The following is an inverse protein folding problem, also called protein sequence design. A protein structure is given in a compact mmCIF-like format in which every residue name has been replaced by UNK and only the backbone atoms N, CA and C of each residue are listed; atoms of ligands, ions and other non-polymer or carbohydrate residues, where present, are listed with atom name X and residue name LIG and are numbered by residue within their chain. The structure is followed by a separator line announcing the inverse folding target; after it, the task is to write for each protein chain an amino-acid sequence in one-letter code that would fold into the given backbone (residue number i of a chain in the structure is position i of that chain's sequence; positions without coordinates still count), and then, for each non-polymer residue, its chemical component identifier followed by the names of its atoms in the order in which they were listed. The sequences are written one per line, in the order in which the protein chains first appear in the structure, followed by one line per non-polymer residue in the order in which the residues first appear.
data_IF_580211340944
#
_entry.id   IF_580211340944
#
_cell.length_a   1.000
_cell.length_b   1.000
_cell.length_c   1.000
_cell.angle_alpha   90.00
_cell.angle_beta   90.00
_cell.angle_gamma   90.00
#
_symmetry.space_group_name_H-M   'P 1'
#
loop_
_entity.id
_entity.type
_entity.pdbx_description
1 polymer ?
#
# COMPACT_ATOMS: atom_id res chain seq x y z
N UNK A 1 24.33 10.47 52.73
CA UNK A 1 24.66 10.03 51.71
C UNK A 1 23.99 9.06 51.21
N UNK A 2 22.78 10.37 49.78
CA UNK A 2 21.47 9.43 49.28
C UNK A 2 22.51 9.67 48.18
N UNK A 3 22.85 8.05 47.29
CA UNK A 3 23.46 8.15 46.42
C UNK A 3 21.97 8.04 45.09
N UNK A 4 21.96 9.38 44.59
CA UNK A 4 21.44 9.28 43.09
C UNK A 4 21.84 8.36 42.35
N UNK A 5 21.16 7.26 41.84
CA UNK A 5 20.90 6.24 40.75
C UNK A 5 20.31 7.43 39.41
N UNK A 6 21.19 7.72 38.63
CA UNK A 6 20.61 8.25 37.54
C UNK A 6 20.41 7.15 36.59
N UNK A 7 19.38 6.95 36.02
CA UNK A 7 18.35 6.31 35.47
C UNK A 7 18.46 6.60 34.38
N UNK A 8 19.94 6.08 33.89
CA UNK A 8 20.17 6.33 32.24
C UNK A 8 19.10 5.42 31.49
N UNK A 9 18.26 5.35 31.12
CA UNK A 9 16.90 4.78 30.62
C UNK A 9 16.20 5.54 29.85
N UNK A 10 16.94 6.54 29.31
CA UNK A 10 16.21 7.38 27.69
C UNK A 10 16.90 6.45 26.29
N UNK A 11 15.72 5.18 26.41
CA UNK A 11 15.72 4.31 25.60
C UNK A 11 16.30 4.49 24.30
N UNK A 12 16.31 5.79 23.34
CA UNK A 12 16.93 5.97 21.81
C UNK A 12 18.32 5.94 21.94
N UNK A 13 18.89 5.92 22.45
CA UNK A 13 20.65 5.27 21.90
C UNK A 13 20.40 5.43 20.71
N UNK A 14 20.46 6.83 20.04
CA UNK A 14 21.31 6.79 19.06
C UNK A 14 21.77 5.50 18.19
N UNK A 15 20.74 5.07 17.31
CA UNK A 15 20.99 3.72 16.73
C UNK A 15 22.21 4.24 15.97
N UNK A 16 23.36 2.93 15.50
CA UNK A 16 24.40 3.31 14.61
C UNK A 16 23.72 3.40 13.55
N UNK A 17 24.13 4.50 12.67
CA UNK A 17 23.15 4.69 11.13
C UNK A 17 23.07 3.30 10.83
N UNK A 18 22.80 2.93 10.32
CA UNK A 18 22.31 1.13 9.52
C UNK A 18 21.65 1.59 8.21
N UNK A 19 22.59 0.90 7.38
CA UNK A 19 22.36 0.83 6.05
C UNK A 19 21.05 1.30 5.48
N UNK A 20 20.29 0.53 6.14
CA UNK A 20 18.38 0.94 6.27
C UNK A 20 17.65 1.73 6.75
N UNK A 21 18.53 2.97 7.39
CA UNK A 21 17.90 4.12 8.72
C UNK A 21 18.36 5.36 7.28
N UNK A 22 19.78 5.09 6.79
CA UNK A 22 19.87 5.98 6.36
C UNK A 22 19.59 5.98 4.88
N UNK A 23 19.05 4.77 4.29
CA UNK A 23 17.63 4.45 3.33
C UNK A 23 16.60 4.93 3.20
N UNK A 24 15.78 5.02 4.53
CA UNK A 24 14.71 5.06 4.88
C UNK A 24 14.55 6.24 4.96
N UNK A 25 15.41 6.88 5.87
CA UNK A 25 15.70 8.02 6.80
C UNK A 25 16.57 9.33 6.32
N UNK A 26 16.84 9.52 5.05
CA UNK A 26 18.16 10.09 4.57
C UNK A 26 18.07 11.87 5.34
N UNK A 27 19.71 12.27 5.90
CA UNK A 27 19.94 13.15 6.43
C UNK A 27 20.60 13.70 5.25
N UNK A 28 20.54 15.58 5.33
CA UNK A 28 21.49 16.15 4.46
C UNK A 28 22.86 16.23 5.30
N UNK A 29 24.00 16.89 4.87
CA UNK A 29 25.54 17.15 5.29
C UNK A 29 25.02 18.31 6.78
N UNK A 30 23.88 19.01 6.46
CA UNK A 30 23.55 19.78 7.46
C UNK A 30 22.58 18.68 8.68
N UNK A 31 22.18 17.58 8.78
CA UNK A 31 21.66 16.50 9.23
C UNK A 31 19.57 17.18 8.98
N UNK A 32 19.04 17.67 8.27
CA UNK A 32 17.99 18.07 7.81
C UNK A 32 18.05 16.42 6.86
N UNK A 33 15.98 16.43 7.66
CA UNK A 33 15.61 15.43 6.01
C UNK A 33 15.49 15.85 4.91
N UNK A 34 15.74 14.56 4.60
CA UNK A 34 15.70 14.60 2.46
C UNK A 34 14.42 13.50 2.46
N UNK A 35 14.04 13.80 1.10
CA UNK A 35 13.19 13.21 0.70
C UNK A 35 13.94 11.88 0.31
N UNK A 36 13.79 10.37 0.57
CA UNK A 36 14.19 9.29 0.59
C UNK A 36 14.03 8.50 -0.70
N UNK A 37 14.70 9.34 -1.58
CA UNK A 37 14.89 9.29 -2.90
C UNK A 37 14.98 7.70 -3.65
N UNK A 38 15.79 7.05 -2.99
CA UNK A 38 16.66 5.79 -3.13
C UNK A 38 15.69 5.03 -3.33
N UNK A 39 15.11 5.54 -1.87
CA UNK A 39 14.62 4.10 -1.33
C UNK A 39 13.09 4.43 -2.10
N UNK A 40 12.35 4.85 -2.56
CA UNK A 40 11.66 5.38 -3.53
C UNK A 40 11.49 4.56 -4.77
N UNK A 41 12.97 5.07 -5.26
CA UNK A 41 13.21 4.12 -6.81
C UNK A 41 13.65 2.81 -6.66
N UNK A 42 13.90 2.17 -5.34
CA UNK A 42 13.97 1.07 -5.13
C UNK A 42 13.26 0.30 -5.04
N UNK A 43 11.80 0.57 -4.40
CA UNK A 43 9.85 0.10 -4.10
C UNK A 43 9.52 0.37 -5.90
N UNK A 44 9.51 0.94 -6.77
CA UNK A 44 9.22 1.66 -8.12
C UNK A 44 10.14 0.46 -8.84
N UNK A 45 11.70 0.15 -8.95
CA UNK A 45 11.80 -0.90 -9.53
C UNK A 45 11.67 -2.29 -9.02
N UNK A 46 11.53 -2.74 -7.83
CA UNK A 46 11.28 -3.95 -7.26
C UNK A 46 9.68 -3.91 -7.80
N UNK A 47 8.81 -3.37 -7.47
CA UNK A 47 7.36 -3.49 -7.56
C UNK A 47 7.25 -3.58 -9.20
N UNK A 48 7.51 -2.44 -9.86
CA UNK A 48 7.72 -2.35 -11.45
C UNK A 48 7.87 -4.04 -12.22
N UNK A 49 9.59 -4.72 -11.85
CA UNK A 49 10.13 -5.55 -12.50
C UNK A 49 8.90 -6.34 -11.68
N UNK A 50 7.87 -7.09 -10.71
CA UNK A 50 7.57 -7.51 -10.18
C UNK A 50 6.33 -7.76 -11.18
N UNK A 51 5.61 -7.00 -11.26
CA UNK A 51 4.21 -6.30 -12.59
C UNK A 51 4.80 -6.86 -13.67
N UNK A 52 6.02 -6.46 -14.38
CA UNK A 52 6.19 -6.43 -15.80
C UNK A 52 6.60 -7.91 -15.91
N UNK A 53 7.03 -8.74 -14.91
CA UNK A 53 7.25 -10.06 -15.36
C UNK A 53 5.59 -10.98 -14.90
N UNK A 54 5.16 -10.51 -14.43
CA UNK A 54 3.57 -10.94 -14.38
C UNK A 54 3.26 -10.88 -15.87
N UNK A 55 2.99 -9.55 -15.88
CA UNK A 55 2.52 -9.18 -17.15
C UNK A 55 3.30 -9.99 -18.59
N UNK A 56 4.33 -10.18 -18.66
CA UNK A 56 4.85 -10.65 -19.10
C UNK A 56 4.63 -12.58 -19.76
N UNK A 57 4.43 -12.58 -17.98
CA UNK A 57 3.82 -14.05 -17.63
C UNK A 57 1.90 -14.46 -18.15
N UNK A 58 1.51 -13.66 -18.65
CA UNK A 58 0.02 -13.40 -19.06
C UNK A 58 0.32 -12.97 -20.81
N UNK A 59 1.51 -11.95 -21.11
CA UNK A 59 1.04 -12.28 -22.98
C UNK A 59 1.99 -13.34 -23.13
N UNK A 60 2.81 -14.72 -22.50
CA UNK A 60 2.88 -16.16 -22.97
C UNK A 60 1.91 -16.82 -22.65
N UNK A 61 1.00 -16.78 -21.95
CA UNK A 61 0.59 -18.28 -21.28
C UNK A 61 -1.00 -17.39 -21.38
N UNK A 62 -1.43 -16.74 -21.32
CA UNK A 62 -2.96 -16.28 -21.89
C UNK A 62 -3.56 -16.96 -23.24
N UNK A 63 -3.04 -16.48 -24.12
CA UNK A 63 -3.27 -17.32 -25.38
C UNK A 63 -3.16 -18.70 -25.72
N UNK A 64 -2.47 -19.01 -25.53
CA UNK A 64 -1.85 -20.46 -25.56
C UNK A 64 -1.97 -21.17 -24.56
N UNK A 65 -2.28 -21.08 -23.04
CA UNK A 65 -2.47 -21.80 -22.66
C UNK A 65 -3.89 -21.39 -21.44
N UNK A 66 -4.42 -19.99 -21.73
CA UNK A 66 -5.67 -19.88 -21.10
C UNK A 66 -6.86 -19.07 -21.58
N UNK A 67 -7.00 -20.11 -22.85
CA UNK A 67 -8.01 -19.89 -23.37
C UNK A 67 -9.40 -20.71 -23.32
N UNK A 68 -9.19 -22.39 -22.65
CA UNK A 68 -9.87 -23.04 -22.31
C UNK A 68 -9.93 -23.83 -21.09
N UNK A 69 -10.75 -23.25 -19.68
CA UNK A 69 -10.65 -23.64 -18.82
C UNK A 69 -10.52 -25.16 -17.93
N UNK A 70 -11.37 -26.33 -19.14
CA UNK A 70 -10.87 -27.50 -19.03
C UNK A 70 -10.07 -28.16 -19.69
N UNK A 71 -8.91 -27.34 -19.94
CA UNK A 71 -8.12 -28.09 -20.75
C UNK A 71 -6.82 -28.19 -19.09
N UNK A 72 -6.23 -29.41 -19.10
CA UNK A 72 -4.85 -29.43 -18.15
C UNK A 72 -3.93 -28.73 -17.95
N UNK A 73 -3.73 -28.29 -19.03
CA UNK A 73 -2.18 -27.04 -19.25
C UNK A 73 -3.59 -25.37 -18.30
N UNK A 74 -4.49 -25.34 -18.46
CA UNK A 74 -5.41 -24.18 -17.67
C UNK A 74 -5.03 -24.41 -16.34
N UNK A 75 -4.78 -25.65 -15.99
CA UNK A 75 -5.25 -26.22 -14.23
C UNK A 75 -3.51 -26.09 -14.28
N UNK A 76 -2.28 -26.27 -14.30
CA UNK A 76 -1.05 -26.44 -14.36
C UNK A 76 -0.83 -24.96 -14.40
N UNK A 77 -0.98 -23.73 -14.97
CA UNK A 77 -0.53 -22.56 -15.69
C UNK A 77 -1.43 -21.69 -14.71
N UNK A 78 -2.70 -21.86 -14.24
CA UNK A 78 -3.40 -20.54 -13.68
C UNK A 78 -4.07 -21.06 -12.83
N UNK A 79 -4.86 -22.16 -12.41
CA UNK A 79 -5.25 -22.65 -11.22
C UNK A 79 -4.22 -22.83 -10.18
N UNK A 80 -3.23 -23.36 -10.19
CA UNK A 80 -1.63 -23.36 -9.59
C UNK A 80 -1.37 -21.73 -8.89
N UNK A 81 -1.08 -20.46 -10.35
CA UNK A 81 -0.31 -19.61 -9.67
C UNK A 81 -1.84 -18.91 -9.15
N UNK A 82 -3.18 -19.02 -9.22
CA UNK A 82 -4.10 -18.50 -7.97
C UNK A 82 -4.11 -19.05 -6.96
N UNK A 83 -3.52 -20.24 -6.48
CA UNK A 83 -3.72 -21.15 -5.24
C UNK A 83 -2.68 -20.56 -4.66
N UNK A 84 -1.30 -20.29 -5.31
CA UNK A 84 -0.25 -20.00 -4.67
C UNK A 84 -0.07 -18.58 -4.36
N UNK A 85 -0.81 -17.89 -5.35
CA UNK A 85 -0.68 -16.28 -4.80
C UNK A 85 -1.77 -16.12 -3.86
N UNK A 86 -3.09 -16.94 -3.69
CA UNK A 86 -3.59 -16.49 -2.66
C UNK A 86 -3.26 -16.99 -1.73
N UNK A 87 -2.76 -18.14 -0.97
CA UNK A 87 -1.70 -18.64 0.08
C UNK A 87 -1.00 -17.59 0.70
N UNK A 88 0.00 -17.20 -0.43
CA UNK A 88 1.37 -16.24 -0.27
C UNK A 88 0.37 -14.72 0.35
N UNK A 89 -0.38 -14.16 -0.38
CA UNK A 89 -1.22 -12.74 -0.26
C UNK A 89 -1.87 -12.83 1.09
N UNK A 90 -2.09 -14.20 1.69
CA UNK A 90 -2.75 -14.18 3.03
C UNK A 90 -1.81 -14.33 4.03
N UNK A 91 -0.77 -14.88 3.50
CA UNK A 91 0.01 -14.76 4.37
C UNK A 91 0.89 -13.57 4.86
N UNK A 92 1.10 -13.19 3.70
CA UNK A 92 1.27 -11.34 3.74
C UNK A 92 0.40 -10.76 4.43
N UNK A 93 -0.60 -10.80 4.17
CA UNK A 93 -1.28 -9.37 4.85
C UNK A 93 -1.84 -9.97 6.23
N UNK A 94 -2.02 -11.22 6.95
CA UNK A 94 -1.63 -11.55 8.46
C UNK A 94 -0.58 -11.88 8.85
N UNK A 95 0.38 -12.44 8.44
CA UNK A 95 1.71 -12.69 9.24
C UNK A 95 2.22 -10.91 9.08
N UNK A 96 1.99 -10.17 8.40
CA UNK A 96 2.54 -8.52 8.19
C UNK A 96 2.04 -8.11 9.30
N UNK A 97 0.72 -7.75 9.37
CA UNK A 97 -0.33 -7.21 10.00
C UNK A 97 -0.45 -7.33 11.54
N UNK A 98 0.30 -8.54 11.91
CA UNK A 98 0.48 -9.12 13.43
C UNK A 98 2.33 -8.36 13.71
N UNK A 99 2.99 -8.71 12.59
CA UNK A 99 4.44 -8.43 12.68
C UNK A 99 4.17 -6.55 12.72
N UNK A 100 3.68 -6.07 12.30
CA UNK A 100 3.83 -4.55 12.09
C UNK A 100 3.05 -4.26 13.79
N UNK A 101 1.89 -4.92 13.82
CA UNK A 101 1.42 -4.36 14.95
C UNK A 101 2.20 -5.16 16.42
N UNK A 102 2.79 -6.03 16.39
CA UNK A 102 3.99 -6.18 17.28
C UNK A 102 5.15 -5.52 17.44
N UNK A 103 5.48 -5.25 16.97
CA UNK A 103 6.64 -4.31 16.64
C UNK A 103 6.47 -2.93 16.94
N UNK A 104 5.01 -2.66 17.09
CA UNK A 104 4.99 -0.92 17.68
C UNK A 104 6.07 -0.91 18.79
N UNK A 105 6.57 0.39 18.68
CA UNK A 105 7.31 1.24 19.82
C UNK A 105 6.08 1.50 21.38
N UNK A 106 7.23 1.25 22.59
CA UNK A 106 6.09 2.24 23.48
C UNK A 106 5.52 3.27 23.32
N UNK A 107 4.02 3.72 23.94
CA UNK A 107 2.94 4.99 23.71
C UNK A 107 4.13 5.95 23.45
N UNK A 108 4.68 5.77 25.26
CA UNK A 108 5.21 7.29 25.93
C UNK A 108 6.73 7.43 24.27
N UNK A 109 7.05 6.95 24.05
CA UNK A 109 8.09 6.76 23.14
C UNK A 109 7.64 7.27 22.25
N UNK A 110 6.59 7.21 21.29
CA UNK A 110 5.80 7.55 19.91
C UNK A 110 5.55 9.29 20.19
N UNK A 111 4.94 9.20 21.60
CA UNK A 111 4.52 10.65 21.92
C UNK A 111 5.45 11.57 22.18
N UNK A 112 6.86 11.32 22.73
CA UNK A 112 8.19 12.33 22.80
C UNK A 112 8.67 11.94 21.61
N UNK A 113 8.54 11.60 20.74
CA UNK A 113 9.75 11.85 19.48
C UNK A 113 9.96 13.04 19.25
N UNK A 114 11.05 13.02 18.58
CA UNK A 114 12.19 14.30 18.30
C UNK A 114 11.67 15.41 17.36
N UNK A 115 11.30 16.04 16.59
CA UNK A 115 10.60 17.16 16.02
C UNK A 115 11.07 16.51 14.63
N UNK A 116 12.53 16.64 14.61
CA UNK A 116 13.31 16.29 13.28
C UNK A 116 13.14 15.02 12.60
N UNK A 117 13.23 13.89 14.01
CA UNK A 117 13.10 12.59 13.66
C UNK A 117 11.83 12.08 12.71
N UNK A 118 10.33 12.77 13.68
CA UNK A 118 8.96 13.19 12.84
C UNK A 118 8.86 13.38 11.73
N UNK A 119 9.95 14.76 11.31
CA UNK A 119 9.40 15.10 10.14
C UNK A 119 10.32 14.42 9.20
N UNK A 120 11.36 13.75 9.54
CA UNK A 120 12.59 12.31 8.39
C UNK A 120 11.23 11.09 8.13
N UNK A 121 10.30 10.97 9.27
CA UNK A 121 9.17 9.92 8.84
C UNK A 121 7.99 10.16 8.17
N UNK A 122 8.13 12.03 8.03
CA UNK A 122 6.27 12.25 7.12
C UNK A 122 6.99 12.15 5.76
N UNK A 123 8.43 12.92 5.19
CA UNK A 123 8.82 12.34 4.47
C UNK A 123 8.99 11.08 3.75
N UNK A 124 9.44 10.40 4.60
CA UNK A 124 9.59 9.02 4.39
C UNK A 124 8.01 8.33 3.92
N UNK A 125 7.21 8.89 4.49
CA UNK A 125 5.52 8.85 4.25
C UNK A 125 4.99 9.12 2.91
N UNK A 126 5.36 10.22 2.85
CA UNK A 126 5.38 10.65 1.21
C UNK A 126 5.95 10.43 -0.15
N UNK A 127 7.31 9.92 0.55
CA UNK A 127 7.79 9.19 -0.37
C UNK A 127 6.98 7.17 -0.75
N UNK A 128 6.51 6.50 -0.10
CA UNK A 128 5.68 5.70 -0.36
C UNK A 128 4.32 6.01 -0.91
N UNK A 129 3.43 7.29 -0.18
CA UNK A 129 2.58 7.27 -1.08
C UNK A 129 3.12 8.16 -2.60
N UNK A 130 4.19 8.77 -2.81
CA UNK A 130 4.30 9.10 -4.39
C UNK A 130 4.92 7.55 -5.27
N UNK A 131 5.33 6.30 -4.30
CA UNK A 131 5.17 4.68 -4.80
C UNK A 131 4.06 4.09 -5.13
N UNK A 132 3.00 4.57 -4.28
CA UNK A 132 1.93 3.94 -3.96
C UNK A 132 1.01 4.31 -5.63
N UNK A 133 1.22 5.76 -5.90
CA UNK A 133 0.40 6.37 -7.10
C UNK A 133 1.00 5.81 -8.05
N UNK A 134 2.34 5.31 -8.28
CA UNK A 134 2.10 4.76 -9.44
C UNK A 134 1.81 3.35 -10.02
N UNK A 135 1.84 2.48 -8.70
CA UNK A 135 1.51 1.31 -8.61
C UNK A 135 -0.47 1.22 -8.90
N UNK A 136 -1.04 2.09 -8.18
CA UNK A 136 -2.57 2.40 -8.09
C UNK A 136 -2.55 2.83 -10.14
N UNK A 137 -2.10 3.33 -10.65
CA UNK A 137 -2.01 3.41 -11.93
C UNK A 137 -1.80 1.99 -12.80
N UNK A 138 -1.13 0.96 -12.43
CA UNK A 138 -0.90 0.00 -12.82
C UNK A 138 -2.13 -0.78 -12.54
N UNK A 139 -2.05 -1.26 -11.21
CA UNK A 139 -3.78 -1.65 -10.89
C UNK A 139 -4.65 -1.38 -11.63
N UNK A 140 -5.32 -0.22 -11.71
CA UNK A 140 -6.29 0.79 -11.71
C UNK A 140 -6.69 0.74 -13.28
N UNK A 141 -5.74 0.66 -14.05
CA UNK A 141 -5.24 1.10 -15.07
C UNK A 141 -4.99 -0.15 -16.37
N UNK A 142 -3.61 -0.98 -15.95
CA UNK A 142 -3.24 -1.49 -16.62
C UNK A 142 -3.96 -2.95 -16.17
N UNK A 143 -4.25 -3.02 -15.31
CA UNK A 143 -4.77 -4.96 -14.74
C UNK A 143 -6.37 -4.41 -15.58
N UNK A 144 -6.99 -3.26 -15.04
CA UNK A 144 -8.31 -3.31 -15.02
C UNK A 144 -9.07 -3.24 -16.53
N UNK A 145 -8.07 -2.34 -17.74
CA UNK A 145 -8.26 -2.10 -18.79
C UNK A 145 -7.47 -3.74 -19.70
N UNK A 146 -6.67 -4.37 -19.50
CA UNK A 146 -6.33 -5.39 -19.97
C UNK A 146 -7.61 -6.67 -19.67
N UNK A 147 -8.26 -6.65 -19.05
CA UNK A 147 -9.49 -7.43 -18.48
C UNK A 147 -10.79 -7.12 -19.32
N UNK A 148 -10.63 -5.65 -19.27
CA UNK A 148 -12.05 -5.12 -20.24
C UNK A 148 -11.26 -5.57 -21.64
N UNK A 149 -10.11 -5.46 -22.42
CA UNK A 149 -9.61 -5.76 -23.60
C UNK A 149 -10.16 -7.51 -23.44
N UNK A 150 -9.54 -8.66 -22.42
CA UNK A 150 -9.71 -9.95 -22.45
C UNK A 150 -11.17 -10.10 -22.48
N UNK A 151 -12.46 -9.41 -21.93
CA UNK A 151 -13.69 -9.62 -22.43
C UNK A 151 -14.03 -9.35 -23.90
N UNK A 152 -13.59 -8.59 -24.41
CA UNK A 152 -13.62 -8.68 -25.85
C UNK A 152 -13.04 -9.71 -26.99
N UNK A 153 -12.29 -10.49 -26.30
CA UNK A 153 -12.15 -11.66 -26.74
C UNK A 153 -12.00 -13.27 -26.61
N UNK A 154 -12.76 -13.25 -25.69
CA UNK A 154 -13.42 -14.49 -24.77
C UNK A 154 -14.27 -14.36 -24.78
N UNK A 155 -15.10 -15.65 -24.90
CA UNK A 155 -16.28 -15.91 -23.88
C UNK A 155 -16.00 -16.81 -23.12
N UNK A 156 -16.45 -16.60 -21.97
CA UNK A 156 -15.94 -17.04 -20.83
C UNK A 156 -16.65 -18.50 -20.69
N UNK A 157 -15.42 -19.31 -20.33
CA UNK A 157 -15.85 -20.76 -19.49
C UNK A 157 -15.90 -20.40 -17.93
N UNK A 158 -15.58 -19.44 -17.16
CA UNK A 158 -15.34 -19.30 -15.92
C UNK A 158 -15.08 -17.76 -15.83
N UNK A 159 -15.16 -17.47 -14.01
CA UNK A 159 -15.00 -16.65 -13.39
C UNK A 159 -13.03 -16.52 -13.19
N UNK A 160 -12.82 -17.72 -13.54
CA UNK A 160 -11.33 -17.28 -13.01
C UNK A 160 -10.41 -17.92 -14.48
N UNK A 161 -10.99 -16.54 -15.27
CA UNK A 161 -9.81 -16.11 -16.49
C UNK A 161 -8.31 -15.81 -16.24
N UNK A 162 -7.18 -15.87 -17.04
CA UNK A 162 -6.25 -14.95 -16.86
C UNK A 162 -5.67 -13.64 -15.96
N UNK A 163 -6.77 -12.93 -16.82
CA UNK A 163 -7.15 -11.67 -16.56
C UNK A 163 -7.78 -11.05 -15.55
N UNK A 164 -8.37 -12.46 -14.76
CA UNK A 164 -9.21 -11.75 -13.59
C UNK A 164 -8.47 -12.11 -12.47
N UNK A 165 -7.49 -13.31 -12.63
CA UNK A 165 -6.45 -13.84 -11.44
C UNK A 165 -5.34 -13.31 -11.54
N UNK A 166 -4.74 -12.42 -12.14
CA UNK A 166 -4.49 -11.44 -12.01
C UNK A 166 -4.51 -9.96 -11.32
N UNK A 167 -5.67 -9.55 -12.01
CA UNK A 167 -6.33 -8.20 -11.52
C UNK A 167 -7.04 -8.74 -10.00
N UNK A 168 -7.67 -9.29 -10.24
CA UNK A 168 -9.14 -9.82 -8.73
C UNK A 168 -8.16 -10.39 -7.69
N UNK A 169 -6.94 -11.20 -7.95
CA UNK A 169 -6.43 -12.41 -6.86
C UNK A 169 -4.95 -12.33 -7.00
N UNK A 170 -4.46 -11.21 -7.29
CA UNK A 170 -3.27 -10.78 -7.33
C UNK A 170 -3.10 -9.03 -6.96
N UNK A 171 -3.35 -8.37 -8.01
CA UNK A 171 -3.06 -6.79 -8.05
C UNK A 171 -3.97 -6.47 -6.59
N UNK A 172 -4.95 -6.39 -6.74
CA UNK A 172 -6.40 -5.80 -5.91
C UNK A 172 -5.46 -6.13 -4.60
N UNK A 173 -5.62 -7.39 -4.50
CA UNK A 173 -5.26 -7.96 -2.83
C UNK A 173 -3.77 -7.57 -2.40
N UNK A 174 -2.67 -7.20 -3.21
CA UNK A 174 -1.28 -6.85 -2.47
C UNK A 174 -1.46 -5.25 -2.39
N UNK A 175 -2.39 -4.66 -3.03
CA UNK A 175 -2.20 -3.55 -2.79
C UNK A 175 -3.49 -3.39 -1.82
N UNK A 176 -3.83 -4.10 -1.82
CA UNK A 176 -4.97 -4.07 -0.44
C UNK A 176 -4.36 -4.30 0.90
N UNK A 177 -3.23 -5.73 1.21
CA UNK A 177 -2.98 -5.56 1.85
C UNK A 177 -1.59 -4.20 2.59
N UNK A 178 -0.96 -3.98 1.20
CA UNK A 178 0.35 -2.43 1.35
C UNK A 178 -0.60 -1.83 2.18
N UNK A 179 -1.57 -1.17 1.68
CA UNK A 179 -2.69 -0.01 2.38
C UNK A 179 -2.95 -0.73 4.07
N UNK A 180 -3.75 -1.65 4.36
CA UNK A 180 -3.76 -1.85 5.83
C UNK A 180 -1.98 -2.50 6.51
N UNK A 181 -1.13 -2.55 5.73
CA UNK A 181 0.36 -2.70 6.30
C UNK A 181 0.58 -1.45 6.95
N UNK A 182 0.35 -0.18 5.52
CA UNK A 182 0.86 1.33 5.88
C UNK A 182 -0.58 1.85 6.79
N UNK A 183 -1.49 1.37 7.14
CA UNK A 183 -2.65 1.71 7.98
C UNK A 183 -2.37 1.20 9.32
N UNK A 184 -2.08 0.10 9.74
CA UNK A 184 -1.67 -0.03 10.87
C UNK A 184 -0.48 0.39 11.70
N UNK A 185 0.70 0.20 10.84
CA UNK A 185 2.04 1.00 10.71
C UNK A 185 2.11 2.80 11.22
N UNK A 186 1.22 3.53 10.29
CA UNK A 186 0.88 5.29 10.63
C UNK A 186 0.29 5.26 11.92
N UNK A 187 -0.66 4.08 12.32
CA UNK A 187 -1.78 4.21 13.53
C UNK A 187 -0.82 4.02 14.94
N UNK A 188 0.47 3.44 15.00
CA UNK A 188 1.28 2.54 15.91
C UNK A 188 2.62 3.41 16.20
N UNK A 189 3.31 4.04 14.88
CA UNK A 189 4.06 4.87 14.93
C UNK A 189 4.20 6.84 15.01
N UNK A 190 3.07 6.86 14.61
CA UNK A 190 2.90 8.18 14.17
C UNK A 190 2.47 9.43 15.59
N UNK A 191 3.17 9.83 16.03
CA UNK A 191 2.40 10.77 17.30
C UNK A 191 0.82 11.46 16.95
N UNK A 192 0.81 12.11 16.40
CA UNK A 192 -0.32 12.24 15.49
C UNK A 192 -1.59 11.25 15.36
N UNK A 193 -1.48 10.25 14.51
CA UNK A 193 -2.32 8.69 15.17
C UNK A 193 -1.84 7.75 16.02
N UNK A 194 -1.18 7.56 16.79
CA UNK A 194 -1.31 6.72 18.16
C UNK A 194 -2.98 7.32 19.26
N UNK A 195 -3.28 6.33 19.60
CA UNK A 195 -4.49 6.28 20.01
C UNK A 195 -6.07 6.77 19.49
N UNK A 196 -5.78 7.44 18.08
CA UNK A 196 -6.42 7.93 16.77
C UNK A 196 -6.66 7.44 16.37
N UNK A 197 -7.64 7.46 15.24
CA UNK A 197 -8.16 6.76 14.24
C UNK A 197 -8.27 7.95 12.73
N UNK A 198 -7.70 8.00 12.19
CA UNK A 198 -7.40 8.99 10.62
C UNK A 198 -8.68 8.42 10.13
N UNK A 199 -10.21 9.14 10.01
CA UNK A 199 -10.99 8.72 9.08
C UNK A 199 -10.55 8.26 7.57
N UNK A 200 -9.73 9.90 7.60
CA UNK A 200 -9.59 9.74 5.83
C UNK A 200 -8.75 8.28 5.46
N UNK A 201 -7.69 8.26 6.23
CA UNK A 201 -7.05 6.93 5.61
C UNK A 201 -7.72 4.99 6.29
N UNK A 202 -8.94 5.43 7.32
CA UNK A 202 -9.16 4.46 6.98
C UNK A 202 -10.23 4.04 6.31
N UNK A 203 -10.85 5.32 5.26
CA UNK A 203 -11.82 5.01 4.48
C UNK A 203 -10.87 4.49 3.14
N UNK A 204 -9.21 4.85 2.87
CA UNK A 204 -8.59 4.48 1.90
C UNK A 204 -8.76 2.87 2.38
N UNK A 205 -8.36 2.52 3.59
CA UNK A 205 -7.76 1.46 3.89
C UNK A 205 -9.23 0.33 3.54
N UNK A 206 -10.37 0.68 3.93
CA UNK A 206 -11.40 0.13 3.66
C UNK A 206 -12.19 0.38 2.29
N UNK A 207 -11.57 0.31 1.50
CA UNK A 207 -12.33 0.94 -0.22
C UNK A 207 -11.93 -0.71 -0.90
N UNK A 208 -10.96 -1.42 -0.68
CA UNK A 208 -10.92 -2.50 -1.50
C UNK A 208 -12.23 -3.62 -0.36
N UNK A 209 -12.21 -3.48 0.86
CA UNK A 209 -13.33 -4.06 1.08
C UNK A 209 -15.07 -3.97 0.82
N UNK A 210 -14.93 -2.89 0.49
CA UNK A 210 -16.14 -1.96 0.30
C UNK A 210 -16.82 -2.24 -1.33
N UNK A 211 -15.22 -2.57 -2.33
CA UNK A 211 -15.58 -3.22 -3.42
C UNK A 211 -15.80 -4.64 -3.71
N UNK A 212 -15.67 -5.38 -2.53
CA UNK A 212 -16.19 -6.86 -2.54
C UNK A 212 -17.41 -7.45 -3.05
N UNK A 213 -18.50 -6.65 -2.68
CA UNK A 213 -19.56 -6.92 -2.79
C UNK A 213 -20.16 -7.01 -4.31
N UNK A 214 -19.57 -5.61 -4.70
CA UNK A 214 -18.88 -5.27 -6.37
C UNK A 214 -19.10 -6.34 -7.03
N UNK A 215 -17.46 -7.07 -6.36
CA UNK A 215 -17.02 -7.94 -7.01
C UNK A 215 -18.01 -9.24 -7.56
N UNK A 216 -18.27 -9.70 -6.37
CA UNK A 216 -19.26 -11.00 -6.49
C UNK A 216 -20.44 -10.42 -7.20
N UNK A 217 -21.23 -9.55 -7.12
CA UNK A 217 -22.17 -9.12 -8.22
C UNK A 217 -21.99 -8.78 -9.68
N UNK A 218 -20.82 -8.32 -9.86
CA UNK A 218 -20.28 -8.24 -11.25
C UNK A 218 -19.99 -9.70 -11.88
N UNK A 219 -19.33 -10.80 -11.04
CA UNK A 219 -19.14 -11.88 -11.31
C UNK A 219 -20.85 -12.94 -12.06
N UNK A 220 -21.66 -12.93 -10.64
CA UNK A 220 -23.19 -13.20 -10.93
C UNK A 220 -23.87 -12.08 -12.16
N UNK A 221 -23.86 -11.12 -12.14
CA UNK A 221 -24.32 -10.09 -13.83
C UNK A 221 -23.60 -11.02 -14.69
N UNK A 222 -22.78 -11.27 -14.97
CA UNK A 222 -22.33 -12.06 -16.08
C UNK A 222 -22.48 -13.49 -16.33
N UNK A 223 -22.81 -14.41 -15.51
CA UNK A 223 -23.30 -15.25 -15.34
C UNK A 223 -24.67 -15.41 -15.78
N UNK A 224 -25.85 -14.26 -15.24
CA UNK A 224 -27.51 -14.85 -15.33
C UNK A 224 -27.97 -13.36 -16.17
N UNK A 225 -27.01 -12.41 -16.86
CA UNK A 225 -27.59 -11.10 -17.57
C UNK A 225 -26.83 -11.66 -18.95
N UNK A 226 -28.02 -11.59 -20.00
CA UNK A 226 -27.47 -11.80 -21.24
C UNK A 226 -27.54 -10.73 -21.95
N UNK A 227 -26.61 -9.07 -21.42
CA UNK A 227 -26.64 -8.08 -21.83
C UNK A 227 -25.21 -7.55 -22.11
N UNK A 228 -23.90 -8.53 -23.09
CA UNK A 228 -22.82 -7.53 -23.39
C UNK A 228 -23.28 -6.54 -24.12
N UNK A 229 -24.35 -5.92 -24.26
CA UNK A 229 -24.74 -4.91 -25.08
C UNK A 229 -25.00 -3.81 -24.79
N UNK A 230 -25.51 -4.01 -23.34
CA UNK A 230 -25.72 -2.65 -22.06
C UNK A 230 -24.24 -2.58 -21.06
N UNK A 231 -23.22 -2.89 -21.35
CA UNK A 231 -21.67 -2.20 -20.26
C UNK A 231 -21.95 -1.09 -19.57
N UNK A 232 -23.20 -0.12 -19.33
CA UNK A 232 -22.91 0.37 -18.21
C UNK A 232 -24.36 -0.04 -17.25
N UNK A 233 -24.44 -1.70 -16.98
CA UNK A 233 -24.97 -1.96 -16.15
C UNK A 233 -24.97 -1.18 -14.63
N UNK A 234 -26.34 -0.92 -13.46
CA UNK A 234 -26.21 -0.72 -12.29
C UNK A 234 -25.11 -1.54 -11.67
N UNK A 235 -24.77 -2.64 -11.75
CA UNK A 235 -23.75 -3.88 -11.39
C UNK A 235 -22.06 -3.81 -11.23
N UNK A 236 -21.86 -2.31 -12.10
CA UNK A 236 -20.50 -1.99 -11.74
C UNK A 236 -20.50 -0.22 -11.17
N UNK A 237 -21.59 0.40 -10.88
CA UNK A 237 -21.73 1.01 -9.67
C UNK A 237 -21.05 1.37 -9.03
N UNK A 238 -20.92 -0.01 -8.42
CA UNK A 238 -19.94 0.00 -6.94
C UNK A 238 -18.53 0.38 -7.07
N UNK A 239 -17.85 -0.58 -7.61
CA UNK A 239 -16.35 0.44 -8.41
C UNK A 239 -16.11 1.62 -8.26
N UNK A 240 -17.27 2.63 -8.20
CA UNK A 240 -17.15 3.91 -7.54
C UNK A 240 -17.00 4.18 -6.52
N UNK A 241 -18.03 3.22 -5.56
CA UNK A 241 -17.68 3.35 -3.96
C UNK A 241 -15.70 3.01 -3.66
N UNK A 242 -15.28 2.53 -4.29
CA UNK A 242 -13.19 2.06 -4.57
C UNK A 242 -12.94 3.58 -4.60
N UNK A 243 -13.36 4.04 -5.62
CA UNK A 243 -12.90 5.52 -6.16
C UNK A 243 -13.26 6.33 -5.36
N UNK A 244 -14.07 6.20 -5.07
CA UNK A 244 -14.69 7.33 -3.23
C UNK A 244 -13.95 6.92 -2.19
N UNK A 245 -13.59 6.01 -1.90
CA UNK A 245 -12.50 5.61 -0.73
C UNK A 245 -11.59 5.99 -0.78
N UNK A 246 -10.69 5.89 -2.07
CA UNK A 246 -9.57 6.28 -2.75
C UNK A 246 -9.71 7.56 -2.27
N UNK A 247 -10.03 8.68 -2.43
CA UNK A 247 -10.20 9.80 -2.67
C UNK A 247 -9.98 10.19 -0.82
N UNK A 248 -10.06 9.15 -0.14
CA UNK A 248 -9.66 9.65 1.06
C UNK A 248 -8.17 9.85 1.84
N UNK A 249 -7.48 9.59 0.40
CA UNK A 249 -6.37 10.01 0.27
C UNK A 249 -6.00 11.58 0.69
N UNK A 250 -6.76 12.65 -0.05
CA UNK A 250 -6.37 13.75 -0.29
C UNK A 250 -6.66 13.69 1.27
N UNK A 251 -7.48 13.90 2.06
CA UNK A 251 -7.83 14.03 3.80
C UNK A 251 -6.46 13.71 4.19
N UNK A 252 -6.27 12.35 4.11
CA UNK A 252 -4.78 11.79 4.62
C UNK A 252 -3.43 12.78 4.51
N UNK A 253 -3.11 13.22 3.19
CA UNK A 253 -2.12 14.13 2.90
C UNK A 253 -2.54 15.50 3.85
N UNK A 254 -3.72 16.40 3.58
CA UNK A 254 -4.01 17.29 5.08
C UNK A 254 -3.23 17.24 6.10
N UNK A 255 -4.09 15.96 6.69
CA UNK A 255 -3.30 15.81 8.25
C UNK A 255 -1.99 15.60 8.04
N UNK A 256 -1.00 15.26 7.01
CA UNK A 256 0.56 15.14 7.41
C UNK A 256 0.81 16.33 6.96
N UNK A 257 0.19 17.15 5.86
CA UNK A 257 0.77 18.35 5.49
C UNK A 257 0.43 19.52 6.89
N UNK A 258 -0.42 19.22 7.77
CA UNK A 258 -0.88 19.93 8.97
C UNK A 258 0.23 19.86 10.08
N UNK A 259 0.53 18.90 10.07
CA UNK A 259 1.71 18.73 10.75
C UNK A 259 3.20 18.66 10.66
N UNK A 260 3.19 18.30 9.26
CA UNK A 260 5.00 18.84 9.06
C UNK A 260 5.39 20.77 8.93
N UNK A 261 3.70 21.07 8.54
CA UNK A 261 4.13 22.71 8.73
C UNK A 261 4.43 23.44 10.14
N UNK A 262 3.74 22.45 11.27
CA UNK A 262 4.36 22.16 12.62
C UNK A 262 5.76 22.12 12.86
N UNK A 263 6.43 21.33 12.55
CA UNK A 263 7.21 20.74 12.47
C UNK A 263 8.65 21.32 12.31
N UNK A 264 8.08 22.34 10.74
CA UNK A 264 9.07 23.05 10.43
C UNK A 264 9.25 23.98 11.13
N UNK A 265 8.22 24.73 11.69
CA UNK A 265 8.38 26.03 12.38
C UNK A 265 9.07 25.41 13.52
N UNK A 266 9.27 24.31 14.34
CA UNK A 266 10.03 24.21 15.60
C UNK A 266 11.19 23.96 15.49
N UNK A 267 11.74 23.17 14.16
CA UNK A 267 12.93 23.12 13.69
C UNK A 267 13.56 24.30 13.18
N UNK A 268 13.03 25.03 12.58
CA UNK A 268 13.56 26.42 11.74
C UNK A 268 13.88 27.22 13.75
N UNK A 269 13.00 27.48 14.45
CA UNK A 269 13.24 27.96 15.46
C UNK A 269 14.55 27.60 16.31
N UNK A 270 14.61 25.95 16.69
CA UNK A 270 15.63 25.48 17.06
C UNK A 270 16.72 25.81 16.78
N UNK A 271 17.16 25.85 15.11
CA UNK A 271 17.90 25.95 14.45
C UNK A 271 18.42 27.30 14.82
N UNK A 272 17.60 28.83 14.43
CA UNK A 272 17.78 29.66 14.91
C UNK A 272 18.59 30.10 16.06
N UNK A 273 17.74 29.56 16.71
CA UNK A 273 18.56 29.83 18.79
C UNK A 273 20.21 28.90 18.66
N UNK A 274 20.12 27.79 18.15
CA UNK A 274 21.55 27.38 17.68
C UNK A 274 22.45 27.80 17.44
N UNK A 275 21.98 29.13 16.16
CA UNK A 275 22.54 29.74 15.50
C UNK A 275 22.87 31.42 16.07
N UNK A 276 22.57 31.62 17.27
CA UNK A 276 22.44 32.73 17.78
C UNK A 276 23.15 32.70 19.35
N UNK A 277 23.60 31.57 19.47
CA UNK A 277 24.34 30.97 20.72
C UNK A 277 25.84 30.54 20.32
#
# INVERSE_FOLDING_TARGET
MATVVQNDKSGMQQESEGILSSLLYPKSGSGMPKFPAVATIAILVIGGSFFGVYRWYQQTYSFSVGMDYFEPEFDTYWMNLLYAQLVIIALVGSVGSALVWFSRPDANDVAHMEPLQELSIYNFIFALMAAASFFIVVILAVFVEADAAWHQVTIRDTDFTPTHIGLFYMAIPLGMDAIILGWIWVHTRMPDFQNRVSIPLCLVAMAPILIMPNLGLNEWGHTFFYAEELFAAPIHWGFVTMGWGLFGMAGFILQCLARVRILTSLVGEEGSEKAAA
#
